data_IF_877429582266
#
_entry.id   IF_877429582266
#
_cell.length_a   1.000
_cell.length_b   1.000
_cell.length_c   1.000
_cell.angle_alpha   90.00
_cell.angle_beta   90.00
_cell.angle_gamma   90.00
#
_symmetry.space_group_name_H-M   'P 1'
#
loop_
_entity.id
_entity.type
_entity.pdbx_description
1 polymer ?
#
# COMPACT_ATOMS: atom_id res chain seq x y z
N UNK A 1 -22.14 -13.86 17.74
CA UNK A 1 -22.13 -14.51 16.03
C UNK A 1 -21.03 -14.73 15.65
N UNK A 2 -20.48 -16.08 15.35
CA UNK A 2 -19.37 -16.37 14.51
C UNK A 2 -19.35 -15.92 13.23
N UNK A 3 -18.46 -15.06 12.46
CA UNK A 3 -18.36 -14.71 11.52
C UNK A 3 -17.65 -15.76 10.33
N UNK A 4 -18.61 -15.85 9.24
CA UNK A 4 -17.60 -16.59 8.48
C UNK A 4 -16.13 -16.18 7.81
N UNK A 5 -15.22 -16.79 7.29
CA UNK A 5 -13.71 -16.47 7.22
C UNK A 5 -13.74 -15.42 6.36
N UNK A 6 -13.39 -14.53 6.65
CA UNK A 6 -12.87 -12.69 5.83
C UNK A 6 -11.79 -13.43 4.65
N UNK A 7 -10.67 -14.12 5.12
CA UNK A 7 -10.02 -14.22 4.04
C UNK A 7 -9.70 -15.96 3.94
N UNK A 8 -9.63 -16.01 2.37
CA UNK A 8 -10.03 -17.31 1.86
C UNK A 8 -9.25 -17.78 0.77
N UNK A 9 -8.21 -16.74 0.65
CA UNK A 9 -6.98 -17.19 0.04
C UNK A 9 -5.98 -15.62 0.15
N UNK A 10 -4.82 -16.65 -0.30
CA UNK A 10 -3.66 -16.11 -0.03
C UNK A 10 -3.05 -14.69 -0.78
N UNK A 11 -4.01 -15.15 -1.73
CA UNK A 11 -3.86 -13.94 -2.97
C UNK A 11 -5.01 -12.73 -2.59
N UNK A 12 -5.26 -12.81 -1.77
CA UNK A 12 -6.47 -11.73 -1.48
C UNK A 12 -5.81 -10.82 -0.44
N UNK A 13 -4.62 -10.10 -0.89
CA UNK A 13 -4.01 -8.89 -0.61
C UNK A 13 -3.15 -7.90 -1.85
N UNK A 14 -3.11 -7.30 -1.69
CA UNK A 14 -2.04 -6.17 -2.48
C UNK A 14 -0.95 -6.83 -3.45
N UNK A 15 -1.28 -6.60 -4.41
CA UNK A 15 0.47 -7.16 -5.38
C UNK A 15 2.11 -6.67 -4.98
N UNK A 16 1.59 -5.20 -4.30
CA UNK A 16 2.97 -4.95 -3.71
C UNK A 16 3.56 -5.36 -2.93
N UNK A 17 2.86 -6.05 -2.27
CA UNK A 17 3.28 -7.25 -0.92
C UNK A 17 4.04 -8.51 -1.43
N UNK A 18 4.04 -8.77 -2.56
CA UNK A 18 4.38 -10.15 -3.28
C UNK A 18 5.75 -9.56 -4.16
N UNK A 19 5.73 -7.90 -4.59
CA UNK A 19 6.84 -7.36 -5.27
C UNK A 19 7.80 -7.16 -4.71
N UNK A 20 7.75 -6.33 -3.12
CA UNK A 20 8.46 -6.48 -2.44
C UNK A 20 9.12 -7.57 -1.73
N UNK A 21 8.48 -8.38 -1.27
CA UNK A 21 8.83 -9.76 -1.23
C UNK A 21 9.50 -10.40 -2.09
N UNK A 22 9.64 -10.71 -3.01
CA UNK A 22 10.04 -11.09 -3.91
C UNK A 22 12.32 -10.54 -3.94
N UNK A 23 11.72 -9.44 -4.08
CA UNK A 23 13.19 -8.56 -3.50
C UNK A 23 13.64 -9.04 -2.43
N UNK A 24 13.00 -8.60 -0.95
CA UNK A 24 13.58 -9.01 -0.18
C UNK A 24 13.69 -10.92 0.51
N UNK A 25 13.51 -11.83 -0.39
CA UNK A 25 13.64 -12.81 -0.46
C UNK A 25 15.00 -12.75 -1.38
N UNK A 26 15.35 -12.43 -2.12
CA UNK A 26 16.62 -12.71 -3.01
C UNK A 26 18.04 -12.02 -2.58
N UNK A 27 17.37 -10.82 -1.83
CA UNK A 27 19.04 -9.98 -0.89
C UNK A 27 18.90 -10.01 0.56
N UNK A 28 17.67 -9.96 1.26
CA UNK A 28 17.72 -9.79 2.58
C UNK A 28 16.95 -10.74 3.56
N UNK A 29 17.27 -12.04 3.16
CA UNK A 29 16.52 -12.91 3.75
C UNK A 29 16.92 -13.11 5.68
N UNK A 30 17.64 -12.49 5.82
CA UNK A 30 18.40 -12.04 7.15
C UNK A 30 18.01 -10.95 8.36
N UNK A 31 16.86 -10.02 7.34
CA UNK A 31 16.35 -8.79 8.05
C UNK A 31 15.30 -9.70 8.78
N UNK A 32 14.98 -9.12 10.10
CA UNK A 32 13.62 -9.64 10.67
C UNK A 32 13.25 -8.03 10.67
N UNK A 33 11.39 -8.12 11.05
CA UNK A 33 10.96 -7.10 11.38
C UNK A 33 9.53 -7.01 12.51
N UNK A 34 9.36 -5.69 13.19
CA UNK A 34 8.14 -5.85 14.04
C UNK A 34 7.58 -4.66 13.33
N UNK A 35 6.28 -5.22 13.16
CA UNK A 35 5.07 -4.45 12.55
C UNK A 35 4.07 -3.81 14.10
N UNK A 36 3.52 -2.74 14.20
CA UNK A 36 2.70 -2.53 15.18
C UNK A 36 1.40 -1.99 14.26
N UNK A 37 0.08 -2.17 14.74
CA UNK A 37 -1.14 -1.92 14.54
C UNK A 37 -1.34 -0.19 15.26
N UNK A 38 -2.21 0.51 14.52
CA UNK A 38 -2.62 1.87 14.70
C UNK A 38 -3.85 2.49 14.64
N UNK A 39 -5.17 2.15 15.30
CA UNK A 39 -6.29 3.21 15.01
C UNK A 39 -5.82 4.16 15.39
N UNK A 40 -5.98 5.29 14.40
CA UNK A 40 -6.30 6.80 14.39
C UNK A 40 -7.56 7.74 14.60
N UNK A 41 -8.78 6.52 14.52
CA UNK A 41 -9.95 7.05 15.04
C UNK A 41 -10.07 7.14 16.83
N UNK A 42 -9.79 8.08 17.69
CA UNK A 42 -10.22 8.06 18.31
C UNK A 42 -11.31 8.01 19.70
N UNK A 43 -12.76 7.84 18.84
CA UNK A 43 -13.85 7.52 19.16
C UNK A 43 -13.78 6.16 18.89
N UNK A 44 -13.26 5.27 18.14
CA UNK A 44 -13.69 4.08 17.59
C UNK A 44 -13.10 3.12 18.89
N UNK A 45 -13.57 2.18 19.48
CA UNK A 45 -13.28 1.08 20.73
C UNK A 45 -13.97 -0.19 20.05
N UNK A 46 -12.98 -0.98 20.52
CA UNK A 46 -13.20 -2.61 20.26
C UNK A 46 -13.67 -3.00 21.36
N UNK A 47 -14.76 -3.99 21.41
CA UNK A 47 -15.02 -4.84 22.52
C UNK A 47 -14.48 -5.98 22.56
N UNK A 48 -14.33 -6.72 23.52
CA UNK A 48 -13.33 -8.17 23.91
C UNK A 48 -14.13 -9.39 22.88
N UNK A 49 -15.48 -9.18 22.62
CA UNK A 49 -15.68 -10.07 21.80
C UNK A 49 -15.45 -9.96 19.87
N UNK A 50 -15.32 -8.71 19.54
CA UNK A 50 -14.15 -8.44 18.30
C UNK A 50 -12.86 -8.54 18.39
N UNK A 51 -12.20 -8.55 19.57
CA UNK A 51 -10.83 -9.23 19.73
C UNK A 51 -10.95 -10.65 19.80
N UNK A 52 -12.05 -11.00 20.22
CA UNK A 52 -12.18 -12.52 20.09
C UNK A 52 -12.01 -13.05 18.32
N UNK A 53 -13.25 -12.55 17.53
CA UNK A 53 -13.21 -12.40 16.38
C UNK A 53 -12.12 -12.36 15.78
N UNK A 54 -11.54 -11.51 15.95
CA UNK A 54 -9.96 -10.77 14.77
C UNK A 54 -8.95 -12.05 15.35
N UNK A 55 -8.91 -12.53 16.48
CA UNK A 55 -7.74 -13.71 16.99
C UNK A 55 -8.61 -15.19 16.11
N UNK A 56 -10.26 -15.26 16.45
CA UNK A 56 -10.31 -16.52 15.49
C UNK A 56 -10.28 -16.28 14.13
N UNK A 57 -10.04 -15.58 13.34
CA UNK A 57 -10.30 -14.92 11.96
C UNK A 57 -8.25 -15.09 11.63
N UNK A 58 -7.46 -14.44 12.51
CA UNK A 58 -6.34 -14.87 12.49
C UNK A 58 -5.85 -16.01 12.31
N UNK A 59 -6.28 -17.33 13.55
CA UNK A 59 -5.92 -18.29 13.66
C UNK A 59 -6.57 -19.05 12.19
N UNK A 60 -7.62 -19.07 11.76
CA UNK A 60 -8.03 -19.40 10.16
C UNK A 60 -6.86 -18.76 8.92
N UNK A 61 -6.61 -17.64 9.20
CA UNK A 61 -5.09 -16.97 7.56
C UNK A 61 -4.34 -17.89 8.13
N UNK A 62 -4.10 -18.46 9.07
CA UNK A 62 -2.56 -19.58 9.49
C UNK A 62 -2.96 -20.70 9.18
N UNK A 63 -4.46 -21.09 8.67
CA UNK A 63 -4.44 -22.35 8.30
C UNK A 63 -4.09 -22.54 6.61
N UNK A 64 -4.19 -21.69 6.02
CA UNK A 64 -4.36 -21.20 4.65
C UNK A 64 -2.97 -21.32 3.69
N UNK A 65 -2.55 -21.90 2.24
CA UNK A 65 -1.77 -22.34 1.69
C UNK A 65 -2.14 -22.03 0.56
N UNK A 66 -1.22 -21.38 -0.55
CA UNK A 66 -1.50 -21.24 -1.55
C UNK A 66 -2.13 -22.50 -2.38
N UNK A 67 -3.16 -22.16 -3.59
CA UNK A 67 -3.86 -23.32 -3.90
C UNK A 67 -2.75 -23.21 -5.42
N UNK A 68 -2.77 -24.02 -6.46
CA UNK A 68 -2.14 -24.47 -7.23
C UNK A 68 -2.28 -23.57 -8.63
N UNK A 69 -3.34 -23.11 -8.92
CA UNK A 69 -3.65 -21.94 -9.51
C UNK A 69 -3.70 -20.73 -8.81
N UNK A 70 -3.66 -20.37 -8.17
CA UNK A 70 -2.95 -19.31 -7.27
C UNK A 70 -1.97 -19.17 -7.81
N UNK A 71 -0.95 -20.26 -7.66
CA UNK A 71 0.86 -19.84 -7.91
C UNK A 71 0.98 -19.94 -9.39
N UNK A 72 0.24 -20.66 -9.88
CA UNK A 72 0.09 -20.54 -11.87
C UNK A 72 0.08 -19.45 -11.92
N UNK A 73 -1.15 -18.53 -11.50
CA UNK A 73 -1.81 -17.31 -11.80
C UNK A 73 -0.25 -16.41 -11.34
N UNK A 74 0.11 -16.39 -10.41
CA UNK A 74 1.62 -15.50 -10.38
C UNK A 74 2.95 -15.26 -10.96
N UNK A 75 2.82 -17.03 -11.47
CA UNK A 75 3.66 -17.40 -12.80
C UNK A 75 3.14 -16.07 -13.84
N UNK A 76 2.50 -16.24 -13.97
CA UNK A 76 1.90 -15.74 -15.64
C UNK A 76 2.37 -14.42 -15.38
N UNK A 77 2.19 -13.48 -14.26
CA UNK A 77 2.73 -12.18 -14.04
C UNK A 77 4.23 -12.22 -14.67
N UNK A 78 4.71 -11.37 -15.76
CA UNK A 78 6.12 -11.58 -16.44
C UNK A 78 7.25 -10.97 -15.25
N UNK A 79 6.88 -10.26 -14.52
CA UNK A 79 8.06 -9.69 -13.44
C UNK A 79 8.07 -10.69 -12.13
N UNK A 80 6.94 -11.83 -12.06
CA UNK A 80 7.00 -12.35 -10.65
C UNK A 80 7.91 -13.41 -11.03
N UNK A 81 9.14 -14.14 -10.35
CA UNK A 81 10.06 -14.62 -10.58
C UNK A 81 9.41 -16.37 -10.31
N UNK A 82 10.00 -17.52 -10.97
CA UNK A 82 9.27 -18.96 -11.13
C UNK A 82 10.24 -19.20 -9.39
N UNK A 83 11.33 -18.98 -8.71
CA UNK A 83 11.69 -19.73 -7.74
C UNK A 83 11.21 -19.01 -6.52
N UNK A 84 10.80 -17.82 -6.59
CA UNK A 84 9.97 -16.98 -5.79
C UNK A 84 8.69 -17.60 -5.57
N UNK A 85 8.11 -17.87 -6.28
CA UNK A 85 6.97 -18.76 -6.61
C UNK A 85 6.72 -20.37 -5.52
N UNK A 86 8.09 -20.82 -6.18
CA UNK A 86 8.56 -22.24 -5.72
C UNK A 86 8.65 -21.94 -3.81
N UNK A 87 9.05 -20.91 -3.28
CA UNK A 87 9.12 -19.95 -1.93
C UNK A 87 7.57 -20.75 -1.40
N UNK A 88 6.87 -19.38 -2.40
CA UNK A 88 5.62 -19.04 -1.59
C UNK A 88 4.72 -20.48 -1.35
N UNK A 89 4.66 -21.53 -2.84
CA UNK A 89 4.25 -22.77 -2.28
C UNK A 89 4.92 -23.21 -1.22
N UNK A 90 5.92 -23.25 -0.50
CA UNK A 90 6.05 -23.80 1.12
C UNK A 90 5.53 -23.11 2.10
N UNK A 91 5.39 -21.15 1.48
CA UNK A 91 5.39 -20.41 2.78
C UNK A 91 3.99 -20.81 3.14
N UNK A 92 3.82 -20.45 4.99
CA UNK A 92 2.66 -20.36 5.33
C UNK A 92 2.67 -18.68 6.32
N UNK A 93 1.39 -18.42 6.46
CA UNK A 93 1.31 -17.41 7.89
C UNK A 93 1.67 -18.23 9.07
N UNK A 94 2.69 -17.89 9.91
CA UNK A 94 2.89 -18.32 10.47
C UNK A 94 1.93 -17.54 12.06
N UNK A 95 1.79 -18.03 12.97
CA UNK A 95 0.25 -17.99 13.82
C UNK A 95 1.29 -16.93 15.21
N UNK A 96 2.02 -17.43 15.54
CA UNK A 96 3.56 -17.53 16.57
C UNK A 96 4.05 -15.43 16.00
N UNK A 97 3.86 -15.22 15.01
CA UNK A 97 4.44 -14.21 14.96
C UNK A 97 3.85 -13.03 15.21
N UNK A 98 2.01 -12.99 15.21
CA UNK A 98 1.04 -12.33 15.67
C UNK A 98 0.47 -12.45 17.12
N UNK A 99 0.67 -11.73 17.57
CA UNK A 99 -0.27 -10.97 19.21
C UNK A 99 -1.55 -9.85 18.52
N UNK A 100 -2.37 -10.36 19.42
CA UNK A 100 -3.81 -9.31 19.66
C UNK A 100 -4.65 -9.71 20.52
N UNK A 101 -4.66 -7.90 21.17
CA UNK A 101 -5.06 -7.91 22.33
C UNK A 101 -5.92 -6.49 22.66
N UNK A 102 -6.47 -6.17 23.42
CA UNK A 102 -6.84 -5.05 23.91
C UNK A 102 -5.07 -4.50 24.98
N UNK A 103 -4.99 -3.29 24.66
CA UNK A 103 -3.97 -2.36 25.90
C UNK A 103 -4.83 -2.45 27.28
N UNK A 104 -3.92 -1.73 27.94
CA UNK A 104 -4.42 -1.18 29.24
C UNK A 104 -5.87 -0.03 29.32
N UNK A 105 -5.36 0.88 28.08
CA UNK A 105 -6.60 1.84 27.50
C UNK A 105 -8.08 0.83 26.91
N UNK A 106 -8.14 -0.12 26.91
CA UNK A 106 -8.90 -1.06 25.97
C UNK A 106 -9.00 -0.33 24.20
N UNK A 107 -7.72 0.08 23.98
CA UNK A 107 -7.64 0.26 22.35
C UNK A 107 -7.09 -1.12 21.91
N UNK A 108 -7.11 -1.69 20.83
CA UNK A 108 -7.04 -2.85 19.89
C UNK A 108 -5.29 -2.94 19.37
N UNK A 109 -4.55 -3.34 19.80
CA UNK A 109 -3.02 -3.78 19.80
C UNK A 109 -2.59 -4.91 19.05
N UNK A 110 -2.12 -5.00 17.70
CA UNK A 110 -1.57 -6.08 16.91
C UNK A 110 -0.35 -5.95 16.46
N UNK A 111 0.63 -7.01 17.30
CA UNK A 111 1.80 -6.70 16.81
C UNK A 111 2.47 -7.96 16.28
N UNK A 112 3.24 -7.68 14.84
CA UNK A 112 3.60 -8.92 13.72
C UNK A 112 5.27 -8.93 14.48
N UNK A 113 5.44 -10.23 14.26
CA UNK A 113 7.27 -9.66 14.76
C UNK A 113 7.84 -11.34 14.36
N UNK A 114 8.58 -11.05 12.91
CA UNK A 114 9.34 -12.45 12.09
C UNK A 114 10.13 -12.07 11.12
N UNK A 115 11.20 -12.60 10.42
CA UNK A 115 11.65 -12.84 9.64
C UNK A 115 10.87 -11.83 8.65
N UNK A 116 11.53 -10.51 7.90
CA UNK A 116 10.87 -9.44 7.18
C UNK A 116 9.66 -9.99 5.75
N UNK A 117 10.75 -11.18 5.15
CA UNK A 117 9.51 -11.41 4.55
C UNK A 117 8.29 -12.14 4.75
N UNK A 118 8.29 -12.87 5.88
CA UNK A 118 7.11 -13.33 6.04
C UNK A 118 6.19 -12.63 7.07
N UNK A 119 6.52 -11.60 8.06
CA UNK A 119 6.04 -10.77 9.00
C UNK A 119 5.63 -9.84 8.04
N UNK A 120 6.10 -9.75 6.96
CA UNK A 120 5.31 -8.08 6.31
C UNK A 120 4.05 -8.22 5.24
N UNK A 121 3.65 -9.69 5.16
CA UNK A 121 2.41 -10.48 4.58
C UNK A 121 1.29 -10.37 4.82
N UNK A 122 1.44 -10.25 6.80
CA UNK A 122 0.27 -9.86 7.54
C UNK A 122 -0.30 -8.53 7.39
N UNK A 123 0.11 -7.68 6.87
CA UNK A 123 -0.15 -5.95 7.09
C UNK A 123 -1.62 -6.17 6.39
N UNK A 124 -2.15 -6.93 5.38
CA UNK A 124 -2.97 -6.22 4.77
C UNK A 124 -4.26 -7.35 5.24
N UNK A 125 -4.13 -8.58 5.52
CA UNK A 125 -4.86 -9.44 5.85
C UNK A 125 -5.76 -9.23 6.93
N UNK A 126 -4.22 -8.57 8.47
CA UNK A 126 -4.86 -8.18 9.78
C UNK A 126 -5.92 -6.90 9.52
N UNK A 127 -5.46 -5.70 8.41
CA UNK A 127 -6.27 -4.59 8.06
C UNK A 127 -7.41 -5.14 7.68
N UNK A 128 -7.61 -6.05 7.25
CA UNK A 128 -9.48 -6.30 6.54
C UNK A 128 -10.01 -6.99 7.35
N UNK A 129 -9.94 -7.88 7.90
CA UNK A 129 -10.14 -8.48 9.38
C UNK A 129 -10.13 -7.80 10.50
N UNK A 130 -9.53 -6.75 10.70
CA UNK A 130 -10.24 -5.97 11.70
C UNK A 130 -10.85 -4.80 10.97
N UNK A 131 -10.96 -4.64 10.02
CA UNK A 131 -11.72 -3.76 9.18
C UNK A 131 -13.14 -4.12 9.39
N UNK A 132 -13.42 -5.45 8.58
CA UNK A 132 -14.90 -6.26 8.55
C UNK A 132 -15.28 -6.71 9.65
N UNK A 133 -14.28 -6.83 11.06
CA UNK A 133 -15.06 -7.24 11.98
C UNK A 133 -15.78 -6.20 13.07
N UNK A 134 -14.84 -5.20 13.15
CA UNK A 134 -15.82 -3.95 13.23
C UNK A 134 -17.03 -3.73 12.62
N UNK A 135 -16.97 -3.78 11.19
CA UNK A 135 -18.32 -2.84 10.38
C UNK A 135 -19.39 -3.95 10.97
N UNK A 136 -19.35 -5.14 10.70
CA UNK A 136 -20.50 -6.70 10.76
C UNK A 136 -20.31 -6.66 12.58
N UNK A 137 -20.07 -6.50 13.43
CA UNK A 137 -20.48 -5.97 14.46
C UNK A 137 -21.07 -4.70 15.42
N UNK A 138 -20.07 -3.70 14.80
CA UNK A 138 -20.75 -2.65 15.34
C UNK A 138 -22.17 -1.93 14.73
N UNK A 139 -22.48 -2.35 13.32
CA UNK A 139 -22.96 -1.46 12.66
C UNK A 139 -24.55 -2.54 11.97
N UNK A 140 -25.70 -2.02 11.52
CA UNK A 140 -26.60 -2.95 10.70
C UNK A 140 -26.28 -2.85 9.22
N UNK A 141 -25.12 -4.24 9.15
CA UNK A 141 -24.54 -3.99 7.97
C UNK A 141 -25.11 -4.50 6.79
N UNK A 142 -26.59 -4.43 6.67
CA UNK A 142 -27.56 -4.54 5.54
C UNK A 142 -27.86 -3.30 4.63
N UNK A 143 -27.94 -2.02 6.20
CA UNK A 143 -27.77 -0.85 5.66
C UNK A 143 -27.14 -0.41 4.93
N UNK A 144 -25.67 -0.68 5.80
CA UNK A 144 -24.47 0.17 5.24
C UNK A 144 -24.25 -0.41 3.69
N UNK A 145 -24.61 -1.79 3.22
CA UNK A 145 -24.40 -1.92 2.62
C UNK A 145 -25.45 -1.66 0.67
N UNK A 146 -26.57 -1.47 1.42
CA UNK A 146 -27.30 -0.38 0.66
C UNK A 146 -26.81 0.86 0.10
N UNK A 147 -26.61 2.03 1.17
CA UNK A 147 -26.03 2.85 0.91
C UNK A 147 -24.49 2.87 0.13
N UNK A 148 -23.84 1.57 0.34
CA UNK A 148 -22.59 1.72 -0.32
C UNK A 148 -22.90 1.00 -1.66
N UNK A 149 -24.07 0.39 -1.69
CA UNK A 149 -24.72 0.89 -3.40
C UNK A 149 -25.36 1.54 -4.52
N UNK A 150 -25.63 2.34 -3.40
CA UNK A 150 -26.27 3.82 -3.97
C UNK A 150 -25.22 4.62 -4.22
N UNK A 151 -24.18 4.65 -3.67
CA UNK A 151 -22.76 5.47 -4.04
C UNK A 151 -21.93 4.81 -5.09
N UNK A 152 -21.79 3.87 -4.89
CA UNK A 152 -21.15 3.14 -6.06
C UNK A 152 -22.00 3.18 -7.44
N UNK A 153 -23.36 2.69 -7.82
CA UNK A 153 -24.43 3.68 -8.87
C UNK A 153 -23.74 4.89 -9.08
N UNK A 154 -23.51 5.90 -8.35
CA UNK A 154 -23.21 7.15 -8.63
C UNK A 154 -22.38 7.25 -9.47
N UNK A 155 -20.99 6.80 -9.16
CA UNK A 155 -19.37 6.43 -9.59
C UNK A 155 -19.83 6.32 -10.42
N UNK A 156 -20.49 5.02 -11.24
CA UNK A 156 -20.66 4.15 -12.17
C UNK A 156 -21.27 5.27 -13.18
N UNK A 157 -22.45 5.99 -13.11
CA UNK A 157 -23.02 6.44 -14.08
C UNK A 157 -22.23 8.29 -14.28
N UNK A 158 -21.36 8.22 -12.96
CA UNK A 158 -20.58 9.82 -13.77
C UNK A 158 -19.37 8.95 -14.33
N UNK A 159 -18.87 8.10 -14.47
CA UNK A 159 -18.01 7.69 -15.20
C UNK A 159 -18.32 7.84 -16.78
N UNK A 160 -19.88 7.19 -16.97
CA UNK A 160 -20.48 6.52 -17.87
C UNK A 160 -20.79 7.42 -18.86
N UNK A 161 -21.56 8.81 -18.44
CA UNK A 161 -22.03 9.75 -19.06
C UNK A 161 -20.68 11.26 -18.83
N UNK A 162 -19.61 10.82 -18.39
CA UNK A 162 -18.58 11.67 -18.91
C UNK A 162 -17.91 12.86 -18.12
N UNK A 163 -18.57 12.56 -16.54
CA UNK A 163 -18.27 13.73 -15.50
C UNK A 163 -17.01 13.67 -15.30
N UNK A 164 -16.92 11.97 -15.12
CA UNK A 164 -15.83 11.21 -14.62
C UNK A 164 -14.57 10.50 -15.60
N UNK A 165 -13.27 11.50 -16.24
CA UNK A 165 -12.42 10.76 -17.46
C UNK A 165 -11.29 10.18 -17.29
N UNK A 166 -10.85 10.62 -16.20
CA UNK A 166 -9.32 10.14 -16.03
C UNK A 166 -9.73 8.48 -15.66
N UNK A 167 -8.49 8.01 -15.86
CA UNK A 167 -8.28 6.44 -15.35
C UNK A 167 -7.60 5.58 -14.06
N UNK A 168 -8.28 4.93 -13.25
CA UNK A 168 -7.84 4.53 -11.49
C UNK A 168 -7.80 3.43 -11.87
N UNK A 169 -7.07 2.93 -10.74
CA UNK A 169 -6.82 1.29 -10.07
C UNK A 169 -7.75 1.36 -9.08
N UNK A 170 -8.56 0.62 -8.62
CA UNK A 170 -8.58 0.34 -7.50
C UNK A 170 -7.65 -0.18 -5.92
N UNK A 171 -7.72 0.65 -5.24
CA UNK A 171 -6.29 -0.05 -4.24
C UNK A 171 -7.52 0.04 -2.61
N UNK A 172 -8.49 -0.72 -2.56
CA UNK A 172 -9.35 -0.16 -1.77
C UNK A 172 -8.97 -1.74 -0.39
N UNK A 173 -8.24 -2.86 -0.82
CA UNK A 173 -8.07 -3.74 -0.20
C UNK A 173 -8.45 -3.86 1.44
N UNK A 174 -6.94 -3.00 1.65
CA UNK A 174 -6.75 -3.32 3.09
C UNK A 174 -7.95 -2.59 4.37
N UNK A 175 -8.80 -1.91 3.71
CA UNK A 175 -9.84 -1.16 4.24
C UNK A 175 -11.01 -1.27 3.39
N UNK A 176 -11.65 -1.87 3.19
CA UNK A 176 -12.59 -3.01 2.21
C UNK A 176 -13.81 -3.03 3.89
N UNK A 177 -15.31 -2.51 3.27
CA UNK A 177 -16.31 -2.90 4.11
C UNK A 177 -16.14 -4.69 4.82
N UNK A 178 -15.76 -5.10 3.03
CA UNK A 178 -15.75 -6.69 3.40
C UNK A 178 -15.27 -7.38 1.93
N UNK A 179 -15.23 -8.39 2.14
CA UNK A 179 -14.62 -8.86 0.97
C UNK A 179 -15.78 -9.16 -0.28
N UNK A 180 -16.71 -9.44 0.33
CA UNK A 180 -18.13 -10.00 -0.72
C UNK A 180 -17.89 -8.27 -1.18
N UNK A 181 -18.33 -7.18 -0.63
CA UNK A 181 -18.09 -5.96 -0.83
C UNK A 181 -17.28 -5.52 -2.15
N UNK A 182 -15.93 -5.46 -1.92
CA UNK A 182 -14.69 -5.44 -2.50
C UNK A 182 -15.08 -6.40 -3.89
N UNK A 183 -15.45 -7.17 -3.89
CA UNK A 183 -15.58 -8.54 -5.08
C UNK A 183 -16.87 -7.49 -6.09
N UNK A 184 -18.08 -7.45 -5.58
CA UNK A 184 -19.04 -6.47 -6.30
C UNK A 184 -18.53 -5.20 -6.93
N UNK A 185 -17.67 -4.31 -6.14
CA UNK A 185 -17.08 -2.99 -6.72
C UNK A 185 -15.80 -3.27 -7.65
N UNK A 186 -14.92 -3.89 -7.72
CA UNK A 186 -14.45 -4.41 -8.55
C UNK A 186 -14.51 -4.93 -9.17
N UNK A 187 -15.53 -6.25 -9.73
CA UNK A 187 -16.48 -6.36 -10.52
C UNK A 187 -17.64 -5.55 -11.19
N UNK A 188 -17.83 -4.72 -10.80
CA UNK A 188 -18.74 -3.62 -11.54
C UNK A 188 -18.05 -2.48 -11.83
N UNK A 189 -16.80 -2.40 -11.54
CA UNK A 189 -15.72 -0.89 -12.27
C UNK A 189 -15.03 -1.81 -13.37
N UNK A 190 -14.94 -2.97 -13.11
CA UNK A 190 -14.15 -3.68 -14.43
C UNK A 190 -15.06 -3.82 -15.95
N UNK A 191 -16.35 -4.04 -15.48
CA UNK A 191 -17.54 -4.55 -16.21
C UNK A 191 -18.19 -3.21 -16.70
N UNK A 192 -18.06 -2.60 -16.19
CA UNK A 192 -19.45 -1.29 -16.55
C UNK A 192 -18.92 0.22 -16.83
N UNK A 193 -17.91 0.07 -16.46
CA UNK A 193 -16.50 1.70 -16.84
C UNK A 193 -15.69 0.83 -17.98
N UNK A 194 -15.18 2.16 -17.89
CA UNK A 194 -14.11 1.98 -19.28
C UNK A 194 -12.65 2.93 -18.03
N UNK A 195 -13.26 3.07 -16.96
CA UNK A 195 -12.36 4.23 -15.95
C UNK A 195 -11.50 3.16 -15.11
N UNK A 196 -11.50 2.70 -14.83
CA UNK A 196 -11.28 1.26 -14.34
C UNK A 196 -9.79 0.28 -15.07
N UNK A 197 -8.96 0.44 -14.35
CA UNK A 197 -7.57 -0.12 -15.38
C UNK A 197 -7.42 -1.96 -15.03
N UNK A 198 -7.70 -1.67 -13.43
CA UNK A 198 -7.45 -3.08 -12.72
C UNK A 198 -7.35 -2.66 -11.32
N UNK A 199 -6.71 -4.01 -10.38
CA UNK A 199 -7.09 -3.77 -8.86
C UNK A 199 -5.87 -4.03 -8.52
N UNK A 200 -5.29 -3.56 -6.71
CA UNK A 200 -3.90 -4.09 -6.48
C UNK A 200 -4.65 -5.69 -5.08
N UNK A 201 -6.08 -5.74 -5.49
CA UNK A 201 -6.02 -7.25 -4.91
C UNK A 201 -5.52 -8.14 -6.04
N UNK A 202 -4.55 -9.18 -5.55
CA UNK A 202 -4.08 -9.74 -6.87
C UNK A 202 -5.07 -11.20 -6.88
N UNK A 203 -6.37 -11.29 -5.85
CA UNK A 203 -7.04 -12.70 -5.98
C UNK A 203 -7.99 -11.95 -6.62
N UNK A 204 -8.58 -10.81 -6.86
CA UNK A 204 -9.75 -9.98 -7.64
C UNK A 204 -9.15 -9.80 -9.20
N UNK A 205 -7.44 -10.13 -9.00
CA UNK A 205 -6.90 -9.25 -10.73
C UNK A 205 -7.24 -10.77 -11.53
N UNK A 206 -6.90 -12.09 -10.88
CA UNK A 206 -7.19 -13.18 -11.46
C UNK A 206 -7.99 -13.79 -11.90
N UNK A 207 -9.61 -13.48 -10.78
CA UNK A 207 -10.74 -13.74 -10.77
C UNK A 207 -11.12 -12.97 -11.95
N UNK A 208 -11.22 -12.09 -12.09
CA UNK A 208 -11.56 -10.98 -13.43
C UNK A 208 -10.64 -10.66 -14.71
N UNK A 209 -9.75 -11.44 -14.56
CA UNK A 209 -9.09 -11.21 -15.87
C UNK A 209 -8.49 -9.84 -15.93
N UNK A 210 -8.44 -9.10 -14.99
CA UNK A 210 -7.77 -7.55 -15.26
C UNK A 210 -5.92 -8.30 -14.45
N UNK A 211 -5.56 -6.80 -15.06
CA UNK A 211 -4.26 -5.96 -14.45
C UNK A 211 -3.98 -6.25 -12.65
N UNK A 212 -3.48 -7.01 -12.58
CA UNK A 212 -2.76 -6.41 -10.72
C UNK A 212 -1.99 -5.73 -10.49
N UNK A 213 -1.99 -3.95 -9.93
CA UNK A 213 -1.67 -3.28 -9.94
C UNK A 213 -0.95 -3.03 -8.23
N UNK A 214 0.37 -2.74 -8.42
CA UNK A 214 0.89 -2.14 -7.46
C UNK A 214 2.61 -2.35 -7.59
N UNK A 215 3.30 -1.79 -7.01
CA UNK A 215 4.76 -1.11 -6.76
C UNK A 215 5.58 -1.43 -5.71
N UNK A 216 5.81 -0.60 -4.72
CA UNK A 216 6.21 -0.81 -3.42
C UNK A 216 5.83 0.10 -2.18
N UNK A 217 5.58 -0.09 -0.98
CA UNK A 217 5.12 0.87 -0.23
C UNK A 217 6.27 1.89 0.69
N UNK A 218 5.92 2.36 1.53
CA UNK A 218 6.81 2.79 2.33
C UNK A 218 7.72 1.74 3.33
N UNK A 219 7.29 1.03 3.68
CA UNK A 219 7.98 0.04 4.52
C UNK A 219 9.24 -1.04 3.69
N UNK A 220 9.21 -0.95 2.20
CA UNK A 220 10.83 -1.18 1.47
C UNK A 220 11.60 -0.06 1.52
N UNK A 221 11.36 1.08 1.45
CA UNK A 221 12.15 2.14 1.82
C UNK A 221 12.98 1.88 3.15
N UNK A 222 11.92 2.06 3.73
CA UNK A 222 11.96 1.48 5.34
C UNK A 222 13.15 0.67 6.17
N UNK A 223 13.23 -0.55 5.65
CA UNK A 223 14.00 -1.54 5.91
C UNK A 223 15.35 -1.07 5.64
N UNK A 224 15.46 -0.43 4.48
CA UNK A 224 17.38 -0.05 4.40
C UNK A 224 17.57 1.04 5.85
N UNK A 225 16.81 1.43 6.41
CA UNK A 225 17.47 2.18 7.42
C UNK A 225 17.56 1.35 8.82
N UNK A 226 17.26 -0.64 8.76
CA UNK A 226 17.92 -1.07 9.55
C UNK A 226 18.85 -2.06 9.07
N UNK A 227 19.83 -1.53 7.56
CA UNK A 227 21.08 -2.03 7.25
C UNK A 227 22.26 -1.28 7.83
N UNK A 228 23.24 -1.67 8.53
CA UNK A 228 24.60 -1.59 8.67
C UNK A 228 25.54 -0.91 7.98
N UNK A 229 25.27 -1.64 6.60
CA UNK A 229 26.11 -0.42 5.97
C UNK A 229 25.95 0.29 5.05
N UNK A 230 24.24 0.77 5.06
CA UNK A 230 23.91 1.93 4.42
C UNK A 230 23.50 2.91 5.11
N UNK A 231 24.12 4.18 4.59
CA UNK A 231 23.90 5.19 5.73
C UNK A 231 22.38 5.97 5.59
N UNK A 232 21.74 6.40 6.39
CA UNK A 232 20.29 6.69 6.51
C UNK A 232 19.65 7.79 5.51
N UNK A 233 20.89 8.36 5.45
CA UNK A 233 20.28 9.54 4.31
C UNK A 233 20.22 9.11 2.49
N UNK A 234 20.69 8.02 2.84
CA UNK A 234 21.00 7.11 0.91
C UNK A 234 20.17 5.66 0.99
N UNK A 235 19.12 6.08 1.87
CA UNK A 235 17.66 4.59 1.71
C UNK A 235 17.30 4.82 0.81
N UNK A 236 16.78 5.86 0.26
CA UNK A 236 15.76 6.08 -1.37
C UNK A 236 16.89 5.48 -2.08
N UNK A 237 18.22 6.07 -2.35
CA UNK A 237 19.15 5.09 -3.49
C UNK A 237 19.12 3.68 -3.65
N UNK A 238 19.44 3.09 -2.39
CA UNK A 238 19.38 1.75 -2.24
C UNK A 238 17.81 1.01 -2.61
N UNK A 239 17.04 1.22 -2.25
CA UNK A 239 15.84 0.92 -2.20
C UNK A 239 15.72 0.73 -3.86
N UNK A 240 15.63 2.04 -4.35
CA UNK A 240 15.39 2.00 -6.14
C UNK A 240 16.70 1.51 -6.43
N UNK A 241 17.82 1.17 -6.50
CA UNK A 241 18.83 0.48 -7.46
C UNK A 241 18.41 -1.03 -6.92
N UNK A 242 17.68 -1.60 -5.59
CA UNK A 242 17.60 -2.52 -5.80
C UNK A 242 16.35 -2.95 -6.58
N UNK A 243 15.11 -2.36 -6.42
CA UNK A 243 13.86 -2.36 -6.51
C UNK A 243 14.52 -2.95 -8.60
N UNK A 244 15.44 -1.90 -9.01
CA UNK A 244 15.39 -1.64 -10.56
C UNK A 244 16.44 -3.27 -10.75
N UNK A 245 17.20 -3.23 -10.60
CA UNK A 245 17.97 -4.52 -10.14
C UNK A 245 17.45 -6.15 -10.64
N UNK A 246 15.97 -6.14 -9.85
CA UNK A 246 14.99 -7.02 -9.93
C UNK A 246 14.46 -7.13 -10.59
N UNK A 247 13.96 -6.08 -11.39
CA UNK A 247 12.80 -5.89 -12.18
C UNK A 247 12.96 -5.15 -13.22
N UNK A 248 14.29 -5.00 -13.36
CA UNK A 248 14.61 -4.31 -15.13
C UNK A 248 13.59 -3.67 -15.64
N UNK A 249 12.88 -2.33 -15.09
CA UNK A 249 11.86 -1.43 -15.52
C UNK A 249 11.26 -1.88 -15.11
N UNK A 250 10.63 -3.17 -15.38
CA UNK A 250 9.07 -3.31 -14.79
C UNK A 250 8.94 -2.54 -13.37
N UNK A 251 7.62 -2.42 -13.08
CA UNK A 251 7.15 -2.03 -11.75
C UNK A 251 8.10 -0.69 -11.60
N UNK A 252 8.17 -0.18 -12.67
CA UNK A 252 8.88 1.32 -12.79
C UNK A 252 8.45 2.23 -12.17
N UNK A 253 7.43 2.61 -11.08
CA UNK A 253 6.72 3.67 -10.71
C UNK A 253 7.48 3.65 -9.07
N UNK A 254 7.87 4.58 -8.91
CA UNK A 254 8.45 4.89 -7.52
C UNK A 254 8.07 5.97 -6.41
N UNK A 255 8.06 5.21 -5.48
CA UNK A 255 7.28 5.81 -4.38
C UNK A 255 8.87 7.14 -3.83
N UNK A 256 7.94 8.38 -3.39
CA UNK A 256 8.73 9.59 -3.32
C UNK A 256 8.99 10.39 -1.66
N UNK A 257 7.73 9.72 -1.07
CA UNK A 257 7.65 10.39 0.02
C UNK A 257 8.09 9.60 1.62
N UNK A 258 9.31 9.00 1.25
CA UNK A 258 9.28 8.30 2.52
C UNK A 258 10.29 8.75 3.18
N UNK A 259 11.25 9.34 3.18
CA UNK A 259 12.66 10.12 3.55
C UNK A 259 11.98 11.63 2.64
N UNK A 260 11.16 11.74 2.48
CA UNK A 260 11.09 13.18 2.07
C UNK A 260 11.22 13.66 0.40
N UNK A 261 10.53 13.95 -0.27
CA UNK A 261 10.78 13.89 -2.12
C UNK A 261 12.03 14.53 -2.10
N UNK A 262 12.19 15.92 -1.81
CA UNK A 262 13.31 16.62 -1.60
C UNK A 262 14.72 15.54 -1.63
N UNK A 263 14.80 14.92 -0.50
CA UNK A 263 15.35 13.59 -0.36
C UNK A 263 15.87 13.11 -2.09
N UNK A 264 14.68 12.04 -1.80
CA UNK A 264 14.51 11.25 -3.18
C UNK A 264 14.65 11.95 -4.42
N UNK A 265 14.59 13.48 -4.97
CA UNK A 265 14.96 13.95 -6.14
C UNK A 265 16.66 14.31 -5.97
N UNK A 266 17.27 14.14 -5.11
CA UNK A 266 18.76 13.92 -5.09
C UNK A 266 18.98 12.74 -5.69
N UNK A 267 18.70 11.46 -5.32
CA UNK A 267 18.79 10.08 -5.29
C UNK A 267 18.27 9.49 -7.35
N UNK A 268 17.31 10.55 -7.66
CA UNK A 268 16.55 10.17 -8.63
C UNK A 268 17.36 11.08 -10.25
N UNK A 269 18.53 10.17 -9.94
CA UNK A 269 19.29 10.96 -10.96
C UNK A 269 19.04 10.49 -12.60
N UNK A 270 19.78 10.87 -13.47
CA UNK A 270 19.34 10.58 -14.93
C UNK A 270 19.21 9.15 -15.26
N UNK A 271 19.78 8.85 -14.41
CA UNK A 271 19.40 6.99 -14.54
C UNK A 271 18.44 6.59 -14.60
N UNK A 272 17.74 6.68 -13.08
CA UNK A 272 16.87 6.73 -12.17
C UNK A 272 15.69 7.26 -12.85
N UNK A 273 16.03 8.33 -13.85
CA UNK A 273 14.78 9.28 -14.72
C UNK A 273 14.86 8.53 -16.25
N UNK A 274 15.95 7.83 -16.48
CA UNK A 274 15.04 7.03 -17.71
C UNK A 274 14.64 6.16 -17.07
N UNK A 275 15.30 4.88 -16.53
CA UNK A 275 14.72 3.79 -16.12
C UNK A 275 13.35 3.48 -15.93
N UNK A 276 13.22 4.62 -14.56
CA UNK A 276 11.96 4.71 -14.16
C UNK A 276 10.48 5.18 -15.13
N UNK A 277 9.45 4.31 -15.07
CA UNK A 277 8.42 4.55 -15.72
C UNK A 277 7.41 6.05 -15.43
N UNK A 278 7.55 5.89 -14.15
CA UNK A 278 6.93 7.30 -13.02
C UNK A 278 7.46 7.16 -11.73
N UNK A 279 6.45 8.54 -11.34
CA UNK A 279 6.65 8.51 -9.56
C UNK A 279 4.90 8.28 -9.23
N UNK A 280 5.10 8.00 -7.27
CA UNK A 280 3.97 8.01 -6.90
C UNK A 280 3.86 9.09 -5.58
N UNK A 281 2.81 9.54 -5.59
CA UNK A 281 2.34 10.70 -4.39
C UNK A 281 1.54 10.01 -3.44
N UNK A 282 1.97 10.41 -2.42
CA UNK A 282 1.64 10.35 -1.13
C UNK A 282 1.68 10.59 -0.08
N UNK A 283 1.96 12.01 0.31
CA UNK A 283 1.56 12.96 1.13
C UNK A 283 1.85 14.55 0.19
N UNK A 284 1.50 15.18 1.13
CA UNK A 284 1.89 16.81 0.78
C UNK A 284 0.85 17.36 -0.38
N UNK A 285 0.96 18.56 -0.80
CA UNK A 285 0.35 18.71 -2.04
C UNK A 285 0.50 18.42 -2.74
N UNK A 286 -0.40 17.97 -3.95
CA UNK A 286 -0.80 17.01 -5.33
C UNK A 286 0.25 18.15 -6.58
N UNK A 287 -0.73 19.26 -6.17
CA UNK A 287 -0.05 19.94 -7.41
C UNK A 287 0.99 20.66 -7.27
N UNK A 288 1.51 20.68 -6.35
CA UNK A 288 3.58 21.59 -6.13
C UNK A 288 4.26 20.44 -6.30
N UNK A 289 3.82 19.16 -5.58
CA UNK A 289 4.70 17.87 -5.97
C UNK A 289 4.68 17.81 -7.65
N UNK A 290 3.29 17.28 -8.10
CA UNK A 290 3.57 17.19 -9.89
C UNK A 290 4.29 18.28 -10.30
N UNK A 291 4.18 19.38 -10.28
CA UNK A 291 4.96 20.39 -10.83
C UNK A 291 6.39 20.10 -10.59
N UNK A 292 6.67 20.14 -9.53
CA UNK A 292 8.18 19.47 -8.92
C UNK A 292 8.84 18.93 -9.83
N UNK A 293 8.26 17.20 -9.77
CA UNK A 293 8.39 15.91 -10.55
C UNK A 293 8.71 16.68 -11.98
N UNK A 294 7.73 17.07 -12.48
CA UNK A 294 7.77 17.66 -14.01
C UNK A 294 8.88 18.60 -14.52
N UNK A 295 9.72 19.28 -13.20
CA UNK A 295 10.55 20.09 -14.20
C UNK A 295 11.67 19.67 -13.44
N UNK A 296 12.08 18.56 -12.72
CA UNK A 296 12.81 17.62 -12.51
C UNK A 296 13.05 17.02 -13.79
N UNK A 297 12.14 15.66 -14.28
CA UNK A 297 12.15 15.47 -15.43
C UNK A 297 12.79 16.00 -16.80
N UNK A 298 12.22 17.68 -16.75
CA UNK A 298 12.64 18.80 -17.67
C UNK A 298 14.58 18.52 -17.27
N UNK A 299 15.16 19.06 -16.04
CA UNK A 299 16.32 19.22 -15.86
C UNK A 299 17.09 17.90 -16.14
N UNK A 300 16.54 16.96 -16.66
CA UNK A 300 17.33 15.94 -17.12
C UNK A 300 16.66 15.49 -18.48
N UNK A 301 16.30 16.42 -19.22
CA UNK A 301 15.67 16.58 -20.63
C UNK A 301 15.02 15.60 -20.90
N UNK A 302 14.14 14.81 -20.22
CA UNK A 302 13.46 13.99 -20.26
C UNK A 302 12.07 14.46 -20.56
N UNK A 303 11.13 14.12 -21.79
CA UNK A 303 9.85 14.67 -22.47
C UNK A 303 8.88 14.03 -20.74
N UNK A 304 7.84 15.24 -19.89
CA UNK A 304 7.31 14.52 -18.96
C UNK A 304 6.30 13.69 -19.75
N UNK A 305 5.75 13.95 -20.77
CA UNK A 305 4.44 13.27 -21.45
C UNK A 305 4.45 11.86 -21.66
N UNK A 306 6.05 11.16 -21.45
CA UNK A 306 6.39 9.90 -21.69
C UNK A 306 6.22 8.96 -19.88
N UNK A 307 6.15 9.88 -19.01
CA UNK A 307 6.17 9.65 -17.74
C UNK A 307 5.07 9.68 -16.93
N UNK A 308 4.63 8.78 -15.98
CA UNK A 308 3.43 8.47 -15.11
C UNK A 308 3.78 9.65 -13.31
N UNK A 309 2.80 10.42 -13.43
CA UNK A 309 2.31 10.67 -12.19
C UNK A 309 1.61 9.66 -11.46
N UNK A 310 1.46 9.01 -10.27
CA UNK A 310 0.40 8.35 -9.66
C UNK A 310 -0.17 9.08 -8.67
N UNK A 311 -0.79 9.42 -8.36
CA UNK A 311 -1.70 10.10 -6.76
C UNK A 311 -2.14 8.65 -6.11
N UNK A 312 -2.38 8.79 -5.35
CA UNK A 312 -2.83 7.44 -4.52
C UNK A 312 -3.16 8.27 -2.72
N UNK A 313 -2.85 9.24 -2.11
CA UNK A 313 -3.22 10.15 -1.30
C UNK A 313 -4.54 10.55 -0.85
N UNK A 314 -5.58 10.02 -0.40
CA UNK A 314 -6.98 10.37 0.33
C UNK A 314 -7.82 11.08 -0.65
N UNK A 315 -7.64 10.23 -1.85
CA UNK A 315 -8.56 10.35 -3.21
C UNK A 315 -9.73 9.97 -2.94
N UNK A 316 -10.83 11.00 -3.61
CA UNK A 316 -12.04 11.06 -4.04
C UNK A 316 -12.29 10.92 -5.33
N UNK A 317 -13.01 10.54 -5.96
CA UNK A 317 -13.15 11.10 -7.36
C UNK A 317 -13.71 12.21 -8.07
N UNK A 318 -13.64 13.46 -7.05
CA UNK A 318 -14.02 14.69 -7.29
C UNK A 318 -12.41 14.84 -7.10
N UNK A 319 -11.95 14.77 -6.27
CA UNK A 319 -10.34 15.28 -5.99
C UNK A 319 -9.40 14.47 -7.20
N UNK A 320 -9.37 13.48 -7.78
CA UNK A 320 -9.10 12.79 -9.20
C UNK A 320 -8.99 13.60 -10.24
N UNK A 321 -10.76 13.93 -10.67
CA UNK A 321 -11.17 14.71 -11.83
C UNK A 321 -9.66 15.82 -11.95
N UNK A 322 -9.95 16.59 -10.41
CA UNK A 322 -9.75 17.65 -10.99
C UNK A 322 -8.24 18.12 -10.93
N UNK A 323 -7.29 16.83 -10.51
CA UNK A 323 -5.96 16.94 -10.79
C UNK A 323 -5.94 15.85 -12.24
N UNK A 324 -6.43 15.63 -12.50
CA UNK A 324 -6.00 14.71 -13.99
C UNK A 324 -6.44 15.90 -15.05
N UNK A 325 -7.72 16.89 -14.69
CA UNK A 325 -7.82 18.00 -15.71
C UNK A 325 -6.32 19.31 -15.26
N UNK A 326 -5.82 19.37 -14.32
CA UNK A 326 -4.38 19.96 -14.26
C UNK A 326 -3.39 19.61 -14.88
N UNK A 327 -3.35 17.78 -14.98
CA UNK A 327 -1.92 17.78 -15.38
C UNK A 327 -2.09 16.82 -17.07
N UNK A 328 -2.78 16.21 -17.15
CA UNK A 328 -3.42 15.35 -18.31
C UNK A 328 -2.45 15.82 -19.48
N UNK A 329 -2.45 17.30 -19.78
CA UNK A 329 -1.94 17.72 -21.10
C UNK A 329 -0.30 18.04 -20.86
N UNK A 330 -0.22 17.31 -19.62
CA UNK A 330 1.28 18.07 -19.15
C UNK A 330 2.21 16.80 -18.38
N UNK A 331 1.58 15.53 -18.50
CA UNK A 331 1.93 14.39 -18.45
C UNK A 331 1.51 13.06 -18.18
N UNK A 332 1.97 11.97 -18.40
CA UNK A 332 0.79 10.28 -18.22
C UNK A 332 0.23 10.39 -16.77
N UNK A 333 -0.83 10.68 -16.28
CA UNK A 333 -1.39 10.98 -15.17
C UNK A 333 -2.25 9.24 -14.77
N UNK A 334 -2.38 8.69 -13.68
CA UNK A 334 -2.91 7.65 -13.21
C UNK A 334 -3.52 7.88 -11.74
N UNK A 335 -4.23 7.02 -10.98
CA UNK A 335 -4.73 7.51 -9.88
C UNK A 335 -4.83 6.16 -8.87
N UNK A 336 -4.79 6.05 -7.69
CA UNK A 336 -4.73 4.63 -6.87
C UNK A 336 -5.98 5.33 -6.03
N UNK A 337 -6.85 5.01 -5.98
CA UNK A 337 -8.47 4.88 -5.29
C UNK A 337 -8.99 3.99 -4.50
N UNK A 338 -8.40 4.05 -2.94
CA UNK A 338 -9.06 3.23 -1.54
C UNK A 338 -10.02 3.15 -1.12
N UNK A 339 -10.46 3.48 -0.43
CA UNK A 339 -11.86 3.54 0.79
C UNK A 339 -12.51 4.23 0.12
N UNK A 340 -12.44 4.99 -1.16
CA UNK A 340 -13.80 5.25 -1.70
C UNK A 340 -14.40 4.33 -2.44
N UNK A 341 -13.24 3.41 -2.87
CA UNK A 341 -14.19 2.31 -3.70
C UNK A 341 -14.48 1.43 -3.05
N UNK A 342 -13.72 0.60 -2.24
CA UNK A 342 -14.45 -0.30 -1.64
C UNK A 342 -15.04 -0.07 -0.06
N UNK A 343 -14.91 0.91 0.82
CA UNK A 343 -15.29 1.37 1.60
C UNK A 343 -16.42 2.79 2.39
N UNK A 344 -16.77 3.47 0.96
CA UNK A 344 -17.56 4.61 0.96
C UNK A 344 -19.25 3.96 1.47
N UNK A 345 -19.48 4.70 2.76
CA UNK A 345 -20.72 3.94 3.36
C UNK A 345 -21.11 5.51 3.75
N UNK A 346 -22.56 5.68 4.59
CA UNK A 346 -23.29 6.52 5.00
C UNK A 346 -22.17 6.87 6.44
N UNK A 347 -21.55 6.00 7.49
CA UNK A 347 -19.99 5.18 8.13
C UNK A 347 -18.88 6.09 7.96
N UNK A 348 -18.15 6.73 8.58
CA UNK A 348 -16.73 6.94 8.59
C UNK A 348 -15.99 5.69 8.07
N UNK A 349 -15.18 4.89 7.12
CA UNK A 349 -14.04 4.06 7.47
C UNK A 349 -12.83 4.04 8.18
N UNK A 350 -12.61 2.85 9.09
CA UNK A 350 -11.58 3.17 9.92
C UNK A 350 -10.02 3.55 8.96
N UNK A 351 -9.51 4.44 10.24
CA UNK A 351 -8.42 5.42 10.03
C UNK A 351 -7.25 4.13 10.59
N UNK A 352 -7.16 2.91 10.28
CA UNK A 352 -6.03 2.02 10.65
C UNK A 352 -5.11 1.75 9.47
N UNK A 353 -3.85 1.12 10.49
CA UNK A 353 -2.92 1.15 9.70
C UNK A 353 -2.27 -0.09 10.66
N UNK A 354 -1.14 -0.84 9.65
CA UNK A 354 -0.17 -1.27 10.31
C UNK A 354 1.12 -0.80 9.97
N UNK A 355 2.34 -0.75 10.57
CA UNK A 355 3.31 0.22 10.21
C UNK A 355 4.86 -0.80 10.88
N UNK A 356 5.29 -0.70 10.00
CA UNK A 356 7.40 -1.26 10.45
C UNK A 356 7.86 -0.63 11.13
N UNK A 357 8.32 -0.46 12.42
CA UNK A 357 8.33 0.20 13.51
C UNK A 357 10.42 -0.21 13.66
N UNK A 358 10.23 -1.79 13.75
CA UNK A 358 11.87 -1.92 13.69
C UNK A 358 12.10 -3.04 13.08
N UNK A 359 13.55 -3.10 12.64
CA UNK A 359 14.01 -3.82 11.52
C UNK A 359 15.65 -4.06 12.36
N UNK A 360 15.80 -5.70 12.36
CA UNK A 360 16.65 -6.60 13.26
C UNK A 360 17.06 -5.72 14.64
N UNK A 361 15.83 -4.99 15.46
CA UNK A 361 15.80 -4.62 16.74
C UNK A 361 16.22 -3.05 16.12
N UNK A 362 16.06 -2.52 15.26
CA UNK A 362 16.50 -1.14 14.99
C UNK A 362 15.61 -0.42 14.89
N UNK A 363 14.97 1.32 15.22
CA UNK A 363 13.45 1.39 15.05
C UNK A 363 14.35 2.65 13.05
N UNK A 364 13.04 2.02 13.02
CA UNK A 364 12.85 2.41 11.51
C UNK A 364 11.69 3.77 11.21
N UNK A 365 11.41 4.81 10.45
CA UNK A 365 10.96 5.85 10.14
C UNK A 365 10.65 5.91 9.07
N UNK A 366 9.11 6.90 8.95
CA UNK A 366 8.89 7.48 7.14
C UNK A 366 8.91 8.80 8.29
N UNK A 367 9.16 9.91 7.17
CA UNK A 367 9.30 11.08 7.74
C UNK A 367 7.76 11.99 7.03
N UNK A 368 7.22 11.38 5.87
CA UNK A 368 6.70 12.00 4.99
C UNK A 368 7.14 13.68 4.20
N UNK A 369 6.48 13.92 3.42
CA UNK A 369 6.41 15.13 3.15
C UNK A 369 5.57 16.49 3.46
N UNK A 370 4.67 15.66 4.62
CA UNK A 370 3.22 16.37 5.37
C UNK A 370 4.22 15.95 7.36
N UNK A 371 4.66 17.06 7.53
CA UNK A 371 5.25 17.11 8.87
C UNK A 371 4.24 16.44 10.19
N UNK A 372 2.95 16.28 10.05
CA UNK A 372 1.89 15.45 10.55
C UNK A 372 1.92 13.58 10.60
N UNK A 373 2.20 13.46 9.29
CA UNK A 373 2.27 12.04 8.80
C UNK A 373 3.64 11.22 9.08
N UNK A 374 4.33 11.96 9.80
CA UNK A 374 5.96 11.07 9.93
C UNK A 374 5.12 9.99 11.46
N UNK A 375 6.08 8.94 10.88
CA UNK A 375 6.01 7.56 11.87
C UNK A 375 6.99 7.37 12.10
N UNK A 376 7.24 7.37 13.45
CA UNK A 376 8.32 6.33 14.30
C UNK A 376 8.34 6.35 16.11
N UNK A 377 8.10 4.83 16.57
CA UNK A 377 8.14 4.86 17.77
C UNK A 377 8.87 5.53 18.74
N UNK A 378 10.49 6.26 18.29
CA UNK A 378 11.35 6.29 18.73
C UNK A 378 11.49 7.54 18.28
N UNK A 379 11.21 8.34 18.96
CA UNK A 379 11.40 10.07 18.54
C UNK A 379 12.92 10.64 18.65
N UNK A 380 14.14 9.98 19.31
CA UNK A 380 15.21 10.42 19.68
C UNK A 380 15.89 9.77 18.18
N UNK A 381 15.63 8.69 17.49
CA UNK A 381 15.72 8.18 16.49
C UNK A 381 15.08 9.18 15.42
N UNK A 382 13.85 8.80 15.54
CA UNK A 382 13.17 10.36 14.35
C UNK A 382 13.81 11.54 14.46
N UNK A 383 14.49 12.33 15.33
CA UNK A 383 15.25 13.52 15.24
C UNK A 383 16.50 13.31 14.43
N UNK A 384 17.27 12.41 14.70
CA UNK A 384 18.95 11.81 14.35
C UNK A 384 18.20 11.59 12.85
N UNK A 385 17.05 10.73 11.99
CA UNK A 385 16.96 10.83 11.13
C UNK A 385 16.78 11.91 9.96
N UNK A 386 16.12 12.81 10.83
CA UNK A 386 15.84 14.32 10.04
C UNK A 386 16.39 15.11 10.28
N UNK A 387 18.14 14.88 10.86
CA UNK A 387 19.02 15.94 10.82
C UNK A 387 20.22 15.22 9.79
N UNK A 388 20.16 14.23 9.58
CA UNK A 388 20.85 13.24 8.51
C UNK A 388 20.41 13.62 7.48
N UNK A 389 19.10 13.55 7.26
CA UNK A 389 18.42 14.10 5.93
C UNK A 389 18.83 15.41 5.96
N UNK A 390 18.57 16.67 6.09
CA UNK A 390 19.02 18.44 6.44
C UNK A 390 20.29 18.03 6.15
N UNK A 391 21.54 17.91 6.86
CA UNK A 391 22.40 17.85 6.25
C UNK A 391 22.97 17.43 4.79
N UNK A 392 22.27 16.36 4.41
CA UNK A 392 22.75 15.59 3.01
C UNK A 392 21.81 16.75 1.82
N UNK A 393 20.91 17.32 2.48
CA UNK A 393 19.75 18.27 1.73
C UNK A 393 21.24 19.64 1.36
N UNK A 394 21.74 19.90 2.44
CA UNK A 394 22.24 21.12 2.57
C UNK A 394 23.78 20.77 1.79
N UNK A 395 24.73 19.65 2.21
CA UNK A 395 25.76 19.78 1.40
C UNK A 395 25.34 19.51 -0.02
N UNK A 396 24.52 18.93 -0.58
CA UNK A 396 24.28 19.15 -1.99
C UNK A 396 23.49 19.94 -3.07
N UNK A 397 23.24 21.06 -2.24
CA UNK A 397 22.69 22.48 -2.74
C UNK A 397 24.33 23.69 -2.86
N UNK A 398 25.09 22.99 -1.70
CA UNK A 398 26.82 23.95 -1.92
C UNK A 398 27.29 23.40 -3.28
#
# INVERSE_FOLDING_TARGET
>A
MKLEPIVISLLDTDLYKFNMDQVIFHKHTDLCGQYFFKCRNKDVIFTPEMVQEINEQIDHLCTLTFKKEELDYLRSIRFIKDDYVEFLRLWRPIRDYVTAGLDENGQLCIEVNGPLFSAMQFEIYLLEIVNEVYFRMKYDYEKLLKSAEERLDAKIKAMNDGTYTFKFAEFGCRRRLSREWEDVVVKRFVTETQNCVGTSNVYLAMKYDVTPIGTYAHEFVQMYQGIDSIPLAYTNHYAMKDWYNEYEGDNGTALTDTVTTDLFLLDFNRSMVNNYTGVRHDSGDPYAWGDKIIAHYKKYGVDPKTKLLLFSDSLDFDRAQKLYDYFCDKTKVSFGIGTFCSNDTEEKALNIVIKLQYVNGRPVAKLSDDIGKAMCRDEEYLGYLKRSVEFRLKREAE
#
